data_IF_661742016209
#
_entry.id   IF_661742016209
#
_cell.length_a   1.000
_cell.length_b   1.000
_cell.length_c   1.000
_cell.angle_alpha   90.00
_cell.angle_beta   90.00
_cell.angle_gamma   90.00
#
_symmetry.space_group_name_H-M   'P 1'
#
loop_
_entity.id
_entity.type
_entity.pdbx_description
1 polymer ?
#
# COMPACT_ATOMS: atom_id res chain seq x y z
N UNK A 1 -4.83 11.31 1.26
CA UNK A 1 -5.84 10.45 0.68
C UNK A 1 -6.39 9.19 1.11
N UNK A 2 -7.64 8.76 0.46
CA UNK A 2 -8.22 7.70 0.97
C UNK A 2 -8.19 6.67 0.42
N UNK A 3 -7.95 5.74 0.85
CA UNK A 3 -7.99 4.26 0.67
C UNK A 3 -8.28 4.17 -0.60
N UNK A 4 -9.46 4.49 -1.77
CA UNK A 4 -10.32 4.27 -2.81
C UNK A 4 -9.27 4.91 -3.81
N UNK A 5 -8.66 6.10 -3.67
CA UNK A 5 -7.06 6.63 -4.03
C UNK A 5 -6.16 6.04 -4.39
N UNK A 6 -5.70 4.98 -3.31
CA UNK A 6 -4.37 4.41 -3.38
C UNK A 6 -4.41 3.19 -4.02
N UNK A 7 -6.08 2.63 -3.71
CA UNK A 7 -5.99 1.61 -4.80
C UNK A 7 -6.11 1.43 -6.09
N UNK A 8 -6.57 3.22 -6.62
CA UNK A 8 -6.64 2.92 -7.97
C UNK A 8 -5.59 3.15 -8.88
N UNK A 9 -4.28 3.92 -7.94
CA UNK A 9 -2.81 3.76 -8.08
C UNK A 9 -2.34 2.30 -8.37
N UNK A 10 -2.04 2.25 -6.98
CA UNK A 10 -1.63 0.92 -7.35
C UNK A 10 -2.44 -0.15 -8.54
N UNK A 11 -3.54 -0.35 -8.89
CA UNK A 11 -4.28 -1.21 -9.59
C UNK A 11 -3.83 -0.59 -10.94
N UNK A 12 -3.24 1.20 -11.53
CA UNK A 12 -2.81 1.16 -12.85
C UNK A 12 -1.59 1.25 -13.14
N UNK A 13 -0.52 0.68 -11.83
CA UNK A 13 0.61 0.56 -12.12
C UNK A 13 1.16 -0.75 -11.12
N UNK A 14 1.23 -1.75 -12.46
CA UNK A 14 1.60 -3.05 -11.99
C UNK A 14 2.87 -3.43 -11.65
N UNK A 15 3.62 -2.67 -12.29
CA UNK A 15 5.65 -2.28 -12.84
C UNK A 15 5.96 -1.45 -11.44
N UNK A 16 5.37 -0.79 -10.80
CA UNK A 16 5.70 -0.42 -9.01
C UNK A 16 6.88 -1.03 -8.57
N UNK A 17 7.91 -0.23 -8.52
CA UNK A 17 9.26 -1.18 -7.48
C UNK A 17 9.11 -0.32 -5.96
N UNK A 18 8.81 0.87 -6.23
CA UNK A 18 8.88 1.75 -4.93
C UNK A 18 7.24 2.40 -4.32
N UNK A 19 6.79 1.87 -3.74
CA UNK A 19 6.03 2.65 -3.07
C UNK A 19 6.23 3.27 -1.18
N UNK A 20 5.88 4.79 -1.43
CA UNK A 20 5.36 5.38 0.31
C UNK A 20 4.66 5.73 0.57
N UNK A 21 3.80 5.11 1.61
CA UNK A 21 2.27 5.25 2.27
C UNK A 21 2.58 5.87 3.72
N UNK A 22 3.96 6.24 3.92
CA UNK A 22 3.81 6.95 5.78
C UNK A 22 3.52 7.66 5.73
N UNK A 23 2.53 7.87 6.84
CA UNK A 23 1.70 8.31 7.78
C UNK A 23 0.00 8.62 7.41
N UNK A 24 0.17 7.95 6.18
CA UNK A 24 -1.81 7.66 5.56
C UNK A 24 -1.95 6.42 6.55
N UNK A 25 -3.84 7.18 6.41
CA UNK A 25 -4.68 6.38 7.33
C UNK A 25 -5.02 5.18 6.47
N UNK A 26 -4.53 3.58 6.09
CA UNK A 26 -4.32 2.73 5.53
C UNK A 26 -4.75 1.48 6.14
N UNK A 27 -5.37 0.61 5.95
CA UNK A 27 -5.61 -0.54 6.61
C UNK A 27 -5.03 -1.84 5.59
N UNK A 28 -5.48 -3.15 6.50
CA UNK A 28 -4.81 -4.01 5.88
C UNK A 28 -5.43 -4.33 4.90
N UNK A 29 -6.75 -3.83 4.19
CA UNK A 29 -7.07 -4.16 2.98
C UNK A 29 -6.64 -3.72 2.06
N UNK A 30 -5.75 -2.63 2.10
CA UNK A 30 -5.11 -1.52 1.22
C UNK A 30 -4.01 -2.66 1.02
N UNK A 31 -3.21 -2.91 2.24
CA UNK A 31 -1.79 -3.67 1.87
C UNK A 31 -2.05 -4.92 1.12
N UNK A 32 -3.08 -5.81 1.08
CA UNK A 32 -3.71 -6.72 0.23
C UNK A 32 -3.94 -6.45 -1.08
N UNK A 33 -4.53 -5.20 -1.38
CA UNK A 33 -4.77 -4.75 -2.98
C UNK A 33 -3.42 -4.52 -3.65
N UNK A 34 -2.15 -3.66 -2.48
CA UNK A 34 -0.83 -3.51 -2.60
C UNK A 34 -0.12 -4.85 -3.53
N UNK A 35 0.03 -5.63 -2.64
CA UNK A 35 0.37 -6.95 -2.49
C UNK A 35 0.09 -7.70 -4.08
N UNK A 36 -1.75 -7.50 -4.43
CA UNK A 36 -2.03 -8.32 -5.25
C UNK A 36 -1.51 -7.62 -6.77
N UNK A 37 -1.79 -6.05 -6.63
CA UNK A 37 -1.75 -5.54 -8.01
C UNK A 37 0.04 -5.03 -8.61
N UNK A 38 0.76 -4.96 -7.30
CA UNK A 38 2.18 -4.26 -7.56
C UNK A 38 3.18 -5.69 -7.46
N UNK A 39 2.83 -6.66 -8.21
CA UNK A 39 3.92 -7.81 -8.32
C UNK A 39 5.29 -7.21 -8.24
N UNK A 40 5.73 -6.49 -8.85
CA UNK A 40 7.18 -5.93 -8.62
C UNK A 40 7.82 -5.06 -7.76
N UNK A 41 7.04 -4.84 -6.80
CA UNK A 41 7.06 -3.92 -5.29
C UNK A 41 8.19 -4.59 -4.70
N UNK A 42 9.43 -3.55 -5.05
CA UNK A 42 10.72 -3.86 -3.67
C UNK A 42 10.73 -3.21 -2.74
N UNK A 43 10.09 -2.47 -2.53
CA UNK A 43 10.30 -1.46 -1.11
C UNK A 43 8.69 -0.38 -0.94
N UNK A 44 8.09 -1.04 0.24
CA UNK A 44 7.30 -0.13 0.80
C UNK A 44 7.13 0.46 2.11
N UNK A 45 6.78 1.41 2.21
CA UNK A 45 7.05 2.57 3.19
C UNK A 45 5.74 2.81 3.84
N UNK A 46 5.69 1.99 5.39
CA UNK A 46 4.81 2.47 6.09
C UNK A 46 4.64 2.83 7.31
N UNK A 47 5.90 3.97 7.64
CA UNK A 47 6.00 4.70 8.80
C UNK A 47 4.71 5.59 9.16
N UNK A 48 4.78 4.87 10.35
CA UNK A 48 3.11 5.93 10.78
C UNK A 48 2.17 5.40 10.44
N UNK A 49 2.18 4.41 9.60
CA UNK A 49 0.40 3.64 9.27
C UNK A 49 0.03 2.74 10.81
N UNK A 50 -0.47 3.47 11.44
CA UNK A 50 -0.96 2.91 12.86
C UNK A 50 -2.57 1.88 12.85
N UNK A 51 -2.90 1.89 11.39
CA UNK A 51 -4.29 1.60 11.19
C UNK A 51 -3.99 -0.26 10.35
N UNK A 52 -2.62 -0.55 10.24
CA UNK A 52 -2.25 -1.63 10.13
C UNK A 52 -2.28 -2.44 10.86
N UNK A 53 -2.97 -3.89 11.11
CA UNK A 53 -2.79 -4.51 12.15
C UNK A 53 -0.88 -5.40 12.67
N UNK A 54 -0.74 -5.26 13.18
CA UNK A 54 0.88 -6.15 13.49
C UNK A 54 0.52 -7.57 13.61
N UNK A 55 0.64 -8.03 12.42
CA UNK A 55 1.00 -9.31 12.57
C UNK A 55 2.37 -9.96 12.95
N UNK A 56 2.45 -10.53 13.70
CA UNK A 56 3.37 -10.88 14.56
C UNK A 56 4.54 -12.02 13.72
#
# INVERSE_FOLDING_TARGET
FSEISICNVVRSCPRLQQLNLSYCRITDKTIEEIARSCLNLKYLKLKGCYKISKEA
#
